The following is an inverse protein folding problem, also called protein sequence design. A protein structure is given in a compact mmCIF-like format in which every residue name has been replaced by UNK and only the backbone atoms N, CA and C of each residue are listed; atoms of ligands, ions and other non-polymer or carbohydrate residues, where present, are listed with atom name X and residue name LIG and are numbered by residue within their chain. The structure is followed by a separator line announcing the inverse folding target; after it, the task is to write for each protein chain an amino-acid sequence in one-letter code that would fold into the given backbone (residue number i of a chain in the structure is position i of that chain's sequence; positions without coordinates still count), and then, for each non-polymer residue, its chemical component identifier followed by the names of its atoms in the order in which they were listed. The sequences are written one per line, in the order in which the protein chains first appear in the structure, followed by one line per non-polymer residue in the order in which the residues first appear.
data_IF_853181465288
#
_entry.id   IF_853181465288
#
_cell.length_a   1.000
_cell.length_b   1.000
_cell.length_c   1.000
_cell.angle_alpha   90.00
_cell.angle_beta   90.00
_cell.angle_gamma   90.00
#
_symmetry.space_group_name_H-M   'P 1'
#
loop_
_entity.id
_entity.type
_entity.pdbx_description
1 polymer ?
#
# COMPACT_ATOMS: atom_id res chain seq x y z
N UNK A 1 20.78 -61.57 13.27
CA UNK A 1 19.47 -60.77 13.51
C UNK A 1 19.05 -60.80 12.63
N UNK A 2 17.50 -61.38 11.48
CA UNK A 2 17.07 -60.79 10.43
C UNK A 2 16.40 -59.36 11.15
N UNK A 3 16.29 -58.44 9.98
CA UNK A 3 16.06 -57.16 9.57
C UNK A 3 14.57 -57.39 9.43
N UNK A 4 13.66 -58.07 9.96
CA UNK A 4 12.42 -58.01 10.38
C UNK A 4 11.72 -58.12 11.93
N UNK A 5 13.03 -58.96 12.77
CA UNK A 5 12.54 -59.01 13.84
C UNK A 5 12.99 -56.76 15.14
N UNK A 6 13.65 -56.44 13.97
CA UNK A 6 13.88 -55.35 14.79
C UNK A 6 12.86 -54.31 14.28
N UNK A 7 12.11 -54.42 13.47
CA UNK A 7 10.86 -53.70 13.16
C UNK A 7 9.84 -53.76 13.47
N UNK A 8 9.83 -55.36 14.05
CA UNK A 8 8.74 -55.50 14.89
C UNK A 8 8.52 -54.71 16.47
N UNK A 9 10.14 -55.05 17.14
CA UNK A 9 10.53 -54.82 18.12
C UNK A 9 10.50 -52.63 18.55
N UNK A 10 10.85 -52.44 17.46
CA UNK A 10 10.29 -50.97 17.24
C UNK A 10 9.03 -50.54 17.29
N UNK A 11 8.26 -51.02 16.46
CA UNK A 11 6.78 -51.14 16.34
C UNK A 11 5.91 -50.62 17.71
N UNK A 12 6.32 -52.14 18.58
CA UNK A 12 5.94 -52.31 20.18
C UNK A 12 6.44 -50.89 20.90
N UNK A 13 7.57 -50.89 20.97
CA UNK A 13 8.02 -49.67 21.81
C UNK A 13 7.63 -48.33 21.25
N UNK A 14 7.17 -47.91 20.40
CA UNK A 14 6.36 -46.90 19.91
C UNK A 14 5.06 -46.66 20.26
N UNK A 15 4.45 -47.83 20.50
CA UNK A 15 3.18 -48.23 20.93
C UNK A 15 3.46 -47.63 22.46
N UNK A 16 3.99 -47.87 22.89
CA UNK A 16 4.16 -47.32 24.45
C UNK A 16 4.37 -46.58 24.78
N UNK A 17 5.45 -46.08 24.20
CA UNK A 17 5.54 -44.47 24.13
C UNK A 17 4.40 -43.81 24.08
N UNK A 18 3.52 -43.81 22.95
CA UNK A 18 2.45 -43.10 22.84
C UNK A 18 1.51 -43.60 23.54
N UNK A 19 1.46 -44.68 24.60
CA UNK A 19 0.06 -44.96 25.54
C UNK A 19 0.28 -45.38 27.26
N UNK A 20 1.39 -45.11 27.48
CA UNK A 20 1.48 -44.87 29.10
C UNK A 20 2.40 -43.67 29.37
N UNK A 21 2.29 -43.02 29.78
CA UNK A 21 3.05 -42.29 30.76
C UNK A 21 2.81 -41.89 32.40
N UNK A 22 3.79 -41.42 32.94
CA UNK A 22 3.94 -41.67 34.71
C UNK A 22 3.80 -40.36 35.56
N UNK A 23 3.31 -38.85 34.64
CA UNK A 23 2.70 -37.90 35.14
C UNK A 23 1.40 -37.90 35.54
N UNK A 24 0.77 -37.19 36.68
CA UNK A 24 -0.01 -36.89 37.43
C UNK A 24 -0.49 -35.59 37.21
N UNK A 25 -1.62 -35.10 36.48
CA UNK A 25 -2.22 -35.80 35.15
C UNK A 25 -1.01 -36.37 34.20
N UNK A 26 -1.56 -37.55 33.63
CA UNK A 26 -0.73 -38.38 32.67
C UNK A 26 -0.64 -36.81 31.21
N UNK A 27 0.39 -37.19 30.74
CA UNK A 27 1.06 -35.93 30.09
C UNK A 27 1.83 -36.43 28.99
N UNK A 28 1.77 -36.50 27.76
CA UNK A 28 2.29 -37.14 26.60
C UNK A 28 3.01 -35.72 25.73
N UNK A 29 3.90 -35.53 25.47
CA UNK A 29 4.58 -34.26 24.88
C UNK A 29 4.66 -34.14 23.68
N UNK A 30 4.90 -35.68 23.06
CA UNK A 30 4.92 -35.79 21.70
C UNK A 30 3.42 -36.08 21.00
N UNK A 31 2.46 -35.98 21.69
CA UNK A 31 0.88 -36.49 21.18
C UNK A 31 -0.03 -34.54 21.96
N UNK A 32 -0.93 -34.58 20.74
CA UNK A 32 -1.69 -33.19 20.43
C UNK A 32 -2.73 -33.35 21.76
N UNK A 33 -2.85 -32.61 22.66
CA UNK A 33 -3.90 -32.67 23.58
C UNK A 33 -5.53 -32.06 22.71
N UNK A 34 -5.25 -31.31 22.05
CA UNK A 34 -6.48 -30.77 21.35
C UNK A 34 -6.41 -30.35 19.51
N UNK A 35 -7.28 -30.39 18.74
CA UNK A 35 -6.98 -30.15 17.41
C UNK A 35 -6.72 -28.50 17.56
N UNK A 36 -6.72 -27.65 18.55
CA UNK A 36 -5.87 -26.31 18.13
C UNK A 36 -5.11 -26.61 18.32
N UNK A 37 -4.22 -27.57 19.19
CA UNK A 37 -2.85 -27.55 19.19
C UNK A 37 -1.82 -28.27 17.88
N UNK A 38 -2.73 -29.03 17.51
CA UNK A 38 -2.33 -29.54 16.18
C UNK A 38 -2.16 -28.05 15.23
N UNK A 39 -3.44 -27.59 15.38
CA UNK A 39 -2.65 -25.91 14.18
C UNK A 39 -1.60 -25.04 14.82
N UNK A 40 -1.53 -25.11 15.82
CA UNK A 40 -0.54 -24.25 16.59
C UNK A 40 0.79 -24.61 16.07
N UNK A 41 1.15 -25.79 16.87
CA UNK A 41 2.21 -26.96 16.08
C UNK A 41 2.40 -26.63 14.59
N UNK A 42 1.39 -27.39 13.83
CA UNK A 42 2.05 -26.90 12.45
C UNK A 42 2.05 -25.59 11.69
N UNK A 43 1.25 -24.53 12.54
CA UNK A 43 1.68 -22.75 12.63
C UNK A 43 3.11 -22.58 12.58
N UNK A 44 3.40 -23.06 14.05
CA UNK A 44 5.19 -22.94 14.14
C UNK A 44 6.33 -23.58 13.68
N UNK A 45 5.86 -25.28 12.73
CA UNK A 45 6.89 -25.49 12.15
C UNK A 45 6.61 -25.34 10.22
N UNK A 46 5.53 -24.39 10.00
CA UNK A 46 5.20 -24.33 8.55
C UNK A 46 5.84 -23.14 8.13
N UNK A 47 6.60 -22.48 9.56
CA UNK A 47 7.34 -21.23 8.66
C UNK A 47 8.46 -20.75 9.61
N UNK A 48 9.57 -21.37 9.24
CA UNK A 48 10.82 -21.25 9.74
C UNK A 48 10.90 -19.33 9.91
N UNK A 49 10.56 -18.61 9.56
CA UNK A 49 10.60 -17.19 9.86
C UNK A 49 10.55 -16.61 11.02
N UNK A 50 9.72 -17.58 11.86
CA UNK A 50 9.21 -17.55 13.38
C UNK A 50 10.48 -17.89 14.09
N UNK A 51 11.11 -18.69 13.76
CA UNK A 51 12.46 -19.07 14.81
C UNK A 51 13.98 -18.06 14.13
N UNK A 52 14.44 -17.77 15.27
CA UNK A 52 15.97 -17.00 15.10
C UNK A 52 17.00 -17.95 14.78
N UNK A 53 16.49 -19.29 15.05
CA UNK A 53 17.53 -19.84 14.80
C UNK A 53 16.74 -21.35 13.62
N UNK A 54 17.12 -21.47 12.54
CA UNK A 54 16.81 -22.09 11.39
C UNK A 54 16.29 -23.70 11.97
N UNK A 55 15.37 -24.31 11.68
CA UNK A 55 14.64 -25.37 12.39
C UNK A 55 15.70 -26.96 12.21
N UNK A 56 16.49 -26.70 11.13
CA UNK A 56 17.03 -27.90 10.62
C UNK A 56 18.52 -28.10 11.98
N UNK A 57 18.97 -26.59 12.09
CA UNK A 57 20.03 -26.47 13.35
C UNK A 57 19.28 -26.55 14.71
N UNK A 58 18.17 -26.66 15.17
CA UNK A 58 17.76 -26.71 16.58
C UNK A 58 17.00 -28.04 16.32
N UNK A 59 16.78 -28.64 15.31
CA UNK A 59 16.34 -30.45 15.66
C UNK A 59 17.09 -30.72 14.24
N UNK A 60 18.50 -31.49 14.81
CA UNK A 60 19.39 -32.57 13.20
C UNK A 60 18.21 -33.81 13.27
N UNK A 61 18.05 -33.85 11.93
CA UNK A 61 17.73 -35.18 11.35
C UNK A 61 19.23 -35.68 10.59
N UNK A 62 19.74 -36.66 11.55
CA UNK A 62 20.62 -37.63 11.43
C UNK A 62 20.73 -38.28 9.62
N UNK A 63 21.42 -37.97 8.93
CA UNK A 63 21.46 -38.30 6.86
C UNK A 63 20.88 -37.61 6.67
N UNK A 64 20.10 -36.37 7.05
CA UNK A 64 19.61 -35.34 5.64
C UNK A 64 19.47 -34.12 6.43
N UNK A 65 20.34 -33.93 7.54
CA UNK A 65 21.32 -32.48 7.46
C UNK A 65 22.20 -32.30 6.85
N UNK A 66 22.38 -31.67 5.72
CA UNK A 66 23.02 -31.08 4.96
C UNK A 66 23.04 -29.90 4.94
N UNK A 67 23.38 -28.67 4.66
CA UNK A 67 22.90 -27.32 3.58
C UNK A 67 22.43 -27.66 2.96
N UNK A 68 20.99 -27.12 2.89
CA UNK A 68 20.17 -26.61 1.83
C UNK A 68 18.90 -27.38 2.03
N UNK A 69 19.03 -28.62 3.33
CA UNK A 69 17.73 -29.20 3.25
C UNK A 69 16.75 -28.73 4.15
N UNK A 70 16.70 -27.42 4.57
CA UNK A 70 16.48 -26.71 5.69
C UNK A 70 14.04 -27.01 5.22
N UNK A 71 14.19 -26.83 4.19
CA UNK A 71 12.62 -27.36 3.85
C UNK A 71 12.44 -28.61 3.70
N UNK A 72 13.27 -29.38 3.57
CA UNK A 72 12.87 -30.65 3.95
C UNK A 72 12.74 -31.60 5.01
N UNK A 73 13.29 -31.32 5.89
CA UNK A 73 13.56 -30.46 7.28
C UNK A 73 11.85 -30.26 7.92
N UNK A 74 11.61 -29.20 7.55
CA UNK A 74 10.39 -28.18 7.51
C UNK A 74 9.62 -29.11 7.12
N UNK A 75 9.17 -29.76 6.24
CA UNK A 75 8.39 -30.84 5.87
C UNK A 75 8.16 -32.08 6.40
N UNK A 76 9.08 -32.70 6.44
CA UNK A 76 8.70 -34.16 7.71
C UNK A 76 7.94 -33.42 8.74
N UNK A 77 8.27 -32.52 9.52
CA UNK A 77 8.02 -32.20 10.65
C UNK A 77 6.43 -31.96 10.48
N UNK A 78 6.22 -31.05 9.34
CA UNK A 78 4.80 -30.86 9.47
C UNK A 78 3.89 -32.10 8.63
N UNK A 79 4.35 -32.95 8.05
CA UNK A 79 3.98 -34.03 7.36
C UNK A 79 3.97 -35.09 9.03
N UNK A 80 4.59 -35.17 9.89
CA UNK A 80 4.31 -36.24 11.15
C UNK A 80 3.26 -35.25 12.16
N UNK A 81 2.78 -34.10 12.00
CA UNK A 81 1.65 -33.45 12.46
C UNK A 81 0.45 -33.52 12.12
N UNK A 82 0.78 -33.56 10.83
CA UNK A 82 -0.32 -34.17 9.69
C UNK A 82 -1.45 -35.94 10.44
N UNK A 83 -0.01 -36.62 10.69
CA UNK A 83 0.11 -37.67 10.66
C UNK A 83 -0.76 -37.98 12.42
N UNK A 84 -0.30 -37.01 13.01
CA UNK A 84 -0.98 -36.96 14.28
C UNK A 84 -2.35 -36.50 14.08
N UNK A 85 -2.57 -35.80 13.40
CA UNK A 85 -4.01 -35.28 13.12
C UNK A 85 -4.92 -36.35 12.59
N UNK A 86 -4.25 -36.92 11.72
CA UNK A 86 -5.42 -38.48 10.97
C UNK A 86 -5.30 -39.40 12.28
N UNK A 87 -4.05 -39.54 13.19
CA UNK A 87 -4.34 -40.59 14.50
C UNK A 87 -5.38 -40.32 15.45
N UNK A 88 -5.49 -38.73 15.53
CA UNK A 88 -6.25 -38.00 16.89
C UNK A 88 -7.66 -37.93 16.45
N UNK A 89 -7.62 -38.14 15.14
CA UNK A 89 -9.68 -38.03 14.15
C UNK A 89 -9.98 -39.56 14.44
N UNK A 90 -8.85 -40.40 14.31
CA UNK A 90 -8.79 -41.62 14.26
C UNK A 90 -9.26 -42.71 14.99
N UNK A 91 -8.61 -42.10 16.62
CA UNK A 91 -8.91 -42.54 17.88
C UNK A 91 -10.18 -41.88 18.48
N UNK A 92 -10.62 -40.95 17.79
CA UNK A 92 -11.79 -40.31 18.46
C UNK A 92 -13.02 -40.31 17.54
N UNK A 93 -13.42 -41.31 16.70
CA UNK A 93 -14.12 -41.56 15.94
C UNK A 93 -16.40 -41.57 16.37
N UNK A 94 -15.79 -41.78 17.46
CA UNK A 94 -17.27 -42.39 18.63
C UNK A 94 -17.97 -40.84 18.69
N UNK A 95 -17.15 -39.68 18.48
CA UNK A 95 -17.94 -38.49 18.77
C UNK A 95 -17.26 -36.98 18.82
N UNK A 96 -16.44 -37.63 17.69
CA UNK A 96 -15.99 -36.24 16.98
C UNK A 96 -16.29 -34.86 16.66
N UNK A 97 -16.76 -34.25 18.17
CA UNK A 97 -17.36 -32.84 17.96
C UNK A 97 -16.69 -31.57 18.30
N UNK A 98 -15.20 -32.04 18.75
CA UNK A 98 -13.80 -30.97 19.22
C UNK A 98 -13.51 -30.24 18.11
N UNK A 99 -14.11 -29.01 17.88
CA UNK A 99 -13.85 -28.11 17.29
C UNK A 99 -12.40 -27.01 17.50
N UNK A 100 -11.31 -27.14 16.44
CA UNK A 100 -11.02 -26.15 17.04
C UNK A 100 -11.04 -24.53 17.65
N UNK A 101 -10.30 -24.40 18.70
CA UNK A 101 -10.82 -23.14 19.26
C UNK A 101 -9.87 -21.86 18.72
N UNK A 102 -10.35 -21.07 18.09
CA UNK A 102 -9.80 -20.51 17.15
C UNK A 102 -9.47 -19.18 17.10
N UNK A 103 -8.19 -18.50 16.92
CA UNK A 103 -7.38 -17.75 17.47
C UNK A 103 -8.16 -16.05 17.25
N UNK A 104 -8.09 -15.60 18.64
CA UNK A 104 -8.82 -13.87 18.35
C UNK A 104 -7.91 -13.01 17.75
N UNK A 105 -6.32 -12.95 17.30
CA UNK A 105 -6.01 -12.56 16.78
C UNK A 105 -5.49 -12.43 15.20
N UNK A 106 -6.10 -11.21 14.36
CA UNK A 106 -6.38 -11.29 12.98
C UNK A 106 -5.10 -11.98 12.25
N UNK A 107 -3.94 -11.66 12.78
CA UNK A 107 -2.52 -12.41 12.19
C UNK A 107 -2.67 -13.69 11.70
N UNK A 108 -2.81 -14.30 13.38
CA UNK A 108 -2.85 -15.58 13.24
C UNK A 108 -4.09 -16.36 12.82
N UNK A 109 -4.69 -15.50 12.68
CA UNK A 109 -6.34 -16.81 12.03
C UNK A 109 -5.88 -16.56 9.87
N UNK A 110 -5.41 -15.47 9.81
CA UNK A 110 -4.85 -15.33 8.45
C UNK A 110 -3.67 -16.81 8.22
N UNK A 111 -3.02 -16.46 8.99
CA UNK A 111 -1.73 -18.07 8.99
C UNK A 111 -2.31 -19.17 8.96
N UNK A 112 -3.62 -19.57 9.95
CA UNK A 112 -4.39 -20.40 10.09
C UNK A 112 -4.48 -20.96 8.54
N UNK A 113 -5.52 -20.23 8.13
CA UNK A 113 -5.69 -20.06 6.85
C UNK A 113 -4.93 -20.15 5.31
N UNK A 114 -3.73 -19.68 5.60
CA UNK A 114 -2.88 -19.55 4.58
C UNK A 114 -2.18 -21.32 5.10
N UNK A 115 -1.92 -22.03 6.52
CA UNK A 115 -1.30 -22.89 7.27
C UNK A 115 -2.53 -24.42 6.38
N UNK A 116 -3.79 -23.90 6.70
CA UNK A 116 -4.88 -25.19 5.67
C UNK A 116 -4.43 -25.54 4.50
N UNK A 117 -4.33 -24.89 3.51
CA UNK A 117 -3.65 -25.26 2.68
C UNK A 117 -2.42 -25.80 2.01
N UNK A 118 -1.91 -25.49 3.20
CA UNK A 118 -0.13 -26.94 2.99
C UNK A 118 -0.56 -27.83 3.62
N UNK A 119 -1.21 -27.89 5.00
CA UNK A 119 -1.45 -29.26 5.56
C UNK A 119 -2.76 -29.98 4.55
N UNK A 120 -3.45 -29.58 3.66
CA UNK A 120 -4.34 -30.42 2.53
C UNK A 120 -3.96 -31.10 1.68
N UNK A 121 -1.92 -30.31 1.08
CA UNK A 121 -1.38 -30.60 0.41
C UNK A 121 -0.77 -31.96 0.94
N UNK A 122 -0.52 -31.50 2.29
CA UNK A 122 0.37 -33.14 2.58
C UNK A 122 -0.29 -33.89 2.53
N UNK A 123 -1.75 -33.94 3.45
CA UNK A 123 -2.83 -35.08 3.23
C UNK A 123 -2.73 -35.53 1.78
N UNK A 124 -2.77 -34.98 0.71
CA UNK A 124 -2.73 -35.46 -0.63
C UNK A 124 -1.75 -36.31 -0.74
N UNK A 125 -0.68 -36.16 -0.35
CA UNK A 125 0.65 -36.14 -0.75
C UNK A 125 0.90 -37.93 0.21
N UNK A 126 0.25 -38.03 1.14
CA UNK A 126 0.32 -39.02 2.12
C UNK A 126 -0.44 -39.97 1.83
N UNK A 127 -1.40 -39.71 0.97
CA UNK A 127 -2.15 -40.90 0.00
C UNK A 127 -1.76 -41.55 -1.08
N UNK A 128 -0.71 -41.16 -1.43
CA UNK A 128 0.34 -42.17 -2.44
C UNK A 128 1.60 -42.53 -1.62
N UNK A 129 1.65 -42.28 -0.34
CA UNK A 129 2.87 -43.52 -0.15
C UNK A 129 2.20 -44.53 0.59
N UNK A 130 1.91 -45.74 -0.40
CA UNK A 130 1.56 -47.14 0.35
C UNK A 130 2.34 -47.68 1.98
N UNK A 131 3.59 -47.71 1.45
CA UNK A 131 4.05 -48.08 2.51
C UNK A 131 4.07 -47.91 3.58
N UNK A 132 4.13 -46.37 4.26
CA UNK A 132 3.72 -45.95 5.07
C UNK A 132 2.33 -45.53 6.01
N UNK A 133 1.55 -45.72 4.57
CA UNK A 133 0.37 -46.04 4.95
C UNK A 133 -0.30 -47.48 5.97
N UNK A 134 0.74 -48.72 4.93
CA UNK A 134 0.66 -50.04 5.49
C UNK A 134 1.44 -50.12 6.79
N UNK A 135 2.37 -49.55 6.86
CA UNK A 135 3.14 -49.60 8.17
C UNK A 135 2.19 -48.74 9.38
N UNK A 136 2.01 -47.67 9.38
CA UNK A 136 1.03 -47.47 10.32
C UNK A 136 -0.63 -47.47 10.66
N UNK A 137 -1.08 -48.99 10.02
CA UNK A 137 -2.61 -48.90 9.44
C UNK A 137 -3.58 -48.30 9.51
N UNK A 138 -2.83 -47.16 8.52
CA UNK A 138 -3.99 -45.86 7.88
C UNK A 138 -5.08 -46.51 6.95
N UNK A 139 -4.78 -47.63 6.60
CA UNK A 139 -5.47 -48.37 5.11
C UNK A 139 -7.34 -47.86 5.09
N UNK A 140 -7.74 -47.90 6.78
CA UNK A 140 -8.95 -47.80 6.61
C UNK A 140 -9.52 -46.32 6.97
N UNK A 141 -8.83 -45.55 6.95
CA UNK A 141 -8.92 -44.44 6.90
C UNK A 141 -8.71 -44.08 5.58
N UNK A 142 -8.03 -43.75 4.71
CA UNK A 142 -7.81 -43.92 3.54
C UNK A 142 -8.97 -43.91 2.51
N UNK A 143 -9.26 -45.10 2.66
CA UNK A 143 -10.09 -46.11 1.60
C UNK A 143 -12.03 -45.73 2.53
N UNK A 144 -12.27 -45.04 3.87
CA UNK A 144 -13.64 -45.05 4.28
C UNK A 144 -13.48 -43.26 4.77
N UNK A 145 -12.97 -42.96 5.83
CA UNK A 145 -13.16 -41.62 6.71
C UNK A 145 -12.26 -40.52 5.99
N UNK A 146 -11.70 -40.54 4.87
CA UNK A 146 -11.10 -39.39 4.20
C UNK A 146 -11.78 -38.49 3.63
N UNK A 147 -12.70 -38.85 3.62
CA UNK A 147 -13.22 -37.24 2.39
C UNK A 147 -14.57 -37.29 3.44
N UNK A 148 -14.77 -37.36 4.67
CA UNK A 148 -15.37 -36.98 6.10
C UNK A 148 -14.33 -36.03 6.65
N UNK A 149 -12.58 -36.50 6.68
CA UNK A 149 -11.67 -35.38 6.89
C UNK A 149 -11.70 -34.03 6.20
N UNK A 150 -11.34 -34.46 5.04
CA UNK A 150 -11.81 -33.19 4.06
C UNK A 150 -12.79 -32.31 4.53
N UNK A 151 -13.50 -32.90 4.49
CA UNK A 151 -14.59 -31.55 4.94
C UNK A 151 -14.86 -31.38 6.02
N UNK A 152 -14.49 -31.85 6.76
CA UNK A 152 -14.33 -31.19 8.39
C UNK A 152 -13.03 -30.00 7.68
N UNK A 153 -11.40 -30.11 7.08
CA UNK A 153 -11.01 -29.20 7.17
C UNK A 153 -11.30 -27.70 6.12
N UNK A 154 -12.56 -28.15 5.08
CA UNK A 154 -12.98 -26.96 4.50
C UNK A 154 -14.22 -26.48 5.45
N UNK A 155 -14.58 -27.30 6.39
CA UNK A 155 -15.40 -26.53 7.33
C UNK A 155 -15.02 -25.11 8.49
N UNK A 156 -13.67 -26.03 8.89
CA UNK A 156 -13.06 -25.30 9.49
C UNK A 156 -12.02 -24.13 9.06
N UNK A 157 -11.91 -24.27 7.71
CA UNK A 157 -11.55 -23.25 6.94
C UNK A 157 -12.86 -22.27 6.34
N UNK A 158 -13.72 -22.36 6.35
CA UNK A 158 -14.86 -21.21 6.46
C UNK A 158 -14.98 -20.83 8.03
N UNK A 159 -15.13 -21.41 8.91
CA UNK A 159 -14.83 -21.32 10.38
C UNK A 159 -13.97 -19.74 10.59
N UNK A 160 -12.64 -19.56 9.93
CA UNK A 160 -11.77 -19.30 9.80
C UNK A 160 -12.07 -18.27 9.35
N UNK A 161 -12.12 -18.06 7.76
CA UNK A 161 -12.63 -17.29 7.12
C UNK A 161 -13.71 -15.93 7.88
N UNK A 162 -14.92 -16.65 7.97
CA UNK A 162 -15.71 -15.91 8.85
C UNK A 162 -15.52 -15.62 9.99
N UNK A 163 -14.47 -15.76 10.91
CA UNK A 163 -14.18 -14.78 12.09
C UNK A 163 -13.11 -13.92 11.62
N UNK A 164 -11.98 -13.83 10.72
CA UNK A 164 -11.61 -12.58 10.60
C UNK A 164 -12.45 -11.60 9.72
N UNK A 165 -13.73 -12.16 8.78
CA UNK A 165 -14.45 -10.92 8.52
C UNK A 165 -14.86 -10.25 9.40
N UNK A 166 -16.02 -11.05 10.36
CA UNK A 166 -16.46 -10.50 11.61
C UNK A 166 -15.47 -9.28 12.23
N UNK A 167 -14.27 -9.98 12.48
CA UNK A 167 -13.45 -9.54 13.48
C UNK A 167 -12.88 -7.95 13.04
N UNK A 168 -12.31 -7.74 11.34
CA UNK A 168 -12.11 -6.92 11.11
C UNK A 168 -13.57 -6.22 10.84
N UNK A 169 -14.61 -6.13 10.36
CA UNK A 169 -15.70 -5.41 10.49
C UNK A 169 -15.91 -4.55 11.77
N UNK A 170 -15.85 -5.62 12.65
CA UNK A 170 -16.08 -4.89 13.80
C UNK A 170 -15.18 -4.14 14.79
N UNK A 171 -13.72 -4.57 14.48
CA UNK A 171 -12.29 -3.15 14.61
C UNK A 171 -12.55 -2.18 14.71
N UNK A 172 -12.11 -1.37 15.37
CA UNK A 172 -12.00 0.01 15.23
C UNK A 172 -10.94 0.46 14.63
N UNK A 173 -11.21 1.64 13.97
CA UNK A 173 -9.84 2.35 13.40
C UNK A 173 -9.04 3.36 14.67
N UNK A 174 -7.57 2.40 14.81
CA UNK A 174 -6.83 3.13 15.15
C UNK A 174 -6.72 4.45 15.56
N UNK A 175 -7.17 5.19 16.40
CA UNK A 175 -6.88 6.65 16.73
C UNK A 175 -5.49 7.42 16.87
N UNK A 176 -4.23 6.48 16.71
CA UNK A 176 -3.01 6.62 16.73
C UNK A 176 -2.81 6.20 15.24
N UNK A 177 -3.12 5.96 14.40
CA UNK A 177 -3.14 5.52 13.27
C UNK A 177 -3.79 7.03 12.11
N UNK A 178 -4.80 7.07 12.50
CA UNK A 178 -5.82 8.36 12.11
C UNK A 178 -4.89 9.66 12.18
N UNK A 179 -4.49 9.90 13.25
CA UNK A 179 -3.63 11.03 14.28
C UNK A 179 -2.49 10.77 13.02
N UNK A 180 -1.30 10.02 12.96
CA UNK A 180 -0.66 9.83 11.92
C UNK A 180 -0.88 10.26 10.81
N UNK A 181 -2.37 9.67 10.01
CA UNK A 181 -2.56 10.56 8.81
C UNK A 181 -2.48 11.71 8.74
N UNK A 182 -3.18 12.31 9.77
CA UNK A 182 -3.70 13.57 9.91
C UNK A 182 -2.42 14.74 9.75
N UNK A 183 -1.43 14.25 10.77
CA UNK A 183 -0.14 15.22 11.00
C UNK A 183 0.55 14.69 9.71
N UNK A 184 0.76 13.92 9.34
CA UNK A 184 1.70 13.91 7.28
C UNK A 184 0.75 14.49 6.58
N UNK A 185 -0.31 14.07 6.90
CA UNK A 185 -1.38 15.17 5.12
C UNK A 185 -0.87 16.69 5.92
N UNK A 186 -1.14 17.35 7.32
CA UNK A 186 -0.76 18.01 7.11
C UNK A 186 0.60 18.99 6.88
N UNK A 187 1.79 18.27 7.57
CA UNK A 187 3.38 18.51 7.22
C UNK A 187 3.18 18.62 5.34
N UNK A 188 2.77 17.75 4.82
CA UNK A 188 2.87 17.23 3.41
C UNK A 188 2.34 18.41 2.66
N UNK A 189 1.24 19.10 2.49
CA UNK A 189 0.47 19.98 2.28
C UNK A 189 1.14 21.29 2.42
N UNK A 190 1.39 21.50 4.14
CA UNK A 190 2.14 22.58 4.16
C UNK A 190 3.58 22.89 3.07
N UNK A 191 4.22 22.12 3.63
CA UNK A 191 5.67 22.04 2.40
C UNK A 191 5.03 22.08 0.65
N UNK A 192 4.23 21.66 0.36
CA UNK A 192 3.62 21.81 -0.78
C UNK A 192 3.21 23.10 -1.22
N UNK A 193 2.13 23.97 -0.43
CA UNK A 193 1.82 24.89 -0.78
C UNK A 193 2.49 26.40 -0.36
N UNK A 194 3.33 26.18 0.84
CA UNK A 194 4.29 26.89 0.95
C UNK A 194 5.62 27.18 -0.61
N UNK A 195 5.71 25.92 -1.55
CA UNK A 195 5.83 26.32 -2.93
C UNK A 195 5.39 27.69 -3.94
N UNK A 196 4.37 28.05 -3.17
CA UNK A 196 3.33 28.86 -3.79
C UNK A 196 3.06 30.12 -2.57
N UNK A 197 3.46 30.31 -1.80
CA UNK A 197 3.73 31.48 -0.46
C UNK A 197 3.08 32.87 -0.92
N UNK A 198 4.37 32.83 -2.26
CA UNK A 198 4.42 34.03 -3.16
C UNK A 198 3.31 34.72 -3.82
N UNK A 199 2.46 33.55 -4.56
CA UNK A 199 0.84 34.07 -4.98
C UNK A 199 0.18 34.09 -4.51
N UNK A 200 0.32 33.84 -2.48
CA UNK A 200 -1.09 33.94 -1.85
C UNK A 200 -1.33 35.27 -1.25
N UNK A 201 -2.69 35.54 -1.37
CA UNK A 201 -3.60 36.57 -0.99
C UNK A 201 -2.57 37.71 -1.43
N UNK A 202 -1.94 38.18 -2.87
CA UNK A 202 -1.68 39.42 -3.40
C UNK A 202 -2.85 40.19 -3.82
N UNK A 203 -2.56 41.29 -3.00
CA UNK A 203 -3.73 42.32 -3.19
C UNK A 203 -3.63 42.96 -4.74
N UNK A 204 -5.26 42.70 -4.68
CA UNK A 204 -5.52 43.18 -6.15
C UNK A 204 -5.54 42.97 -7.64
N UNK A 205 -6.17 41.36 -7.47
CA UNK A 205 -6.63 40.90 -9.05
C UNK A 205 -8.08 40.96 -9.22
N UNK A 206 -8.43 42.05 -9.84
CA UNK A 206 -9.57 42.27 -10.52
C UNK A 206 -10.06 40.69 -10.86
N UNK A 207 -10.96 40.17 -10.31
CA UNK A 207 -11.28 38.61 -10.52
C UNK A 207 -12.02 38.93 -11.93
N UNK A 208 -11.56 37.51 -12.59
CA UNK A 208 -12.59 37.85 -14.38
C UNK A 208 -12.30 36.11 -14.79
N UNK A 209 -11.12 35.68 -13.89
CA UNK A 209 -11.22 34.36 -14.67
C UNK A 209 -10.47 33.43 -13.70
N UNK A 210 -10.96 32.74 -12.85
CA UNK A 210 -10.46 31.71 -12.10
C UNK A 210 -10.83 30.18 -12.30
N UNK A 211 -10.09 29.31 -11.35
CA UNK A 211 -9.63 28.07 -11.72
C UNK A 211 -9.88 27.37 -10.65
N UNK A 212 -10.56 26.44 -10.07
CA UNK A 212 -10.68 25.74 -8.65
C UNK A 212 -10.08 24.17 -9.18
N UNK A 213 -9.12 24.40 -7.81
CA UNK A 213 -8.11 22.77 -7.39
C UNK A 213 -8.86 22.28 -6.27
N UNK A 214 -8.76 21.26 -5.85
CA UNK A 214 -9.90 20.48 -5.16
C UNK A 214 -9.02 19.23 -4.66
N UNK A 215 -9.37 18.88 -3.57
CA UNK A 215 -8.79 17.56 -2.85
C UNK A 215 -9.72 16.36 -3.59
N UNK A 216 -9.24 15.08 -2.91
CA UNK A 216 -10.45 13.90 -3.59
C UNK A 216 -10.14 13.16 -2.51
N UNK A 217 -11.24 12.06 -2.16
CA UNK A 217 -11.83 10.76 -1.35
C UNK A 217 -10.93 9.79 -2.26
N UNK A 218 -10.98 8.73 -1.95
CA UNK A 218 -10.56 7.18 -1.77
C UNK A 218 -10.90 6.05 -1.21
N UNK A 219 -11.17 5.20 -1.79
CA UNK A 219 -11.51 3.75 -0.91
C UNK A 219 -9.99 3.24 -0.24
N UNK A 220 -9.30 3.07 0.77
CA UNK A 220 -8.20 2.92 1.32
C UNK A 220 -8.73 1.01 2.27
N UNK A 221 -8.07 0.35 2.24
CA UNK A 221 -8.12 -1.00 3.36
C UNK A 221 -8.03 -0.62 4.28
N UNK A 222 -8.98 -1.27 5.38
CA UNK A 222 -9.21 -1.09 6.59
C UNK A 222 -7.88 -1.35 7.23
N UNK A 223 -7.12 -2.76 7.00
CA UNK A 223 -6.28 -2.92 7.96
C UNK A 223 -5.39 -2.14 7.87
N UNK A 224 -4.81 -0.59 6.78
CA UNK A 224 -3.77 0.24 7.30
C UNK A 224 -4.47 0.84 8.62
N UNK A 225 -5.97 1.02 8.82
CA UNK A 225 -6.23 2.42 10.07
C UNK A 225 -6.75 1.45 11.33
N UNK A 226 -6.39 -0.03 11.80
CA UNK A 226 -6.52 -0.55 12.58
C UNK A 226 -5.76 -1.45 13.72
N UNK A 227 -5.17 -1.73 14.49
CA UNK A 227 -4.39 -1.71 15.40
C UNK A 227 -3.64 -3.67 15.25
N UNK A 228 -4.77 -4.18 15.11
CA UNK A 228 -4.98 -5.78 15.07
C UNK A 228 -4.86 -6.50 13.62
N UNK A 229 -4.47 -5.63 12.67
CA UNK A 229 -4.53 -6.27 11.13
C UNK A 229 -3.29 -6.30 10.32
N UNK A 230 -2.61 -6.53 9.45
CA UNK A 230 -1.19 -6.79 8.87
C UNK A 230 -1.00 -5.37 8.75
N UNK A 231 -0.11 -4.86 9.10
CA UNK A 231 0.18 -3.31 8.69
C UNK A 231 0.58 -3.16 7.83
N UNK A 232 0.22 -1.82 6.81
CA UNK A 232 0.67 -1.27 5.66
C UNK A 232 1.73 -0.30 5.65
N UNK A 233 2.89 -0.55 5.08
CA UNK A 233 3.66 0.43 5.12
C UNK A 233 3.28 1.54 3.99
N UNK A 234 3.11 2.94 5.13
CA UNK A 234 3.42 4.18 4.55
C UNK A 234 2.00 4.38 4.03
N UNK A 235 1.20 4.40 4.80
CA UNK A 235 -0.54 4.21 4.96
C UNK A 235 -0.87 5.69 5.12
N UNK A 236 0.07 6.69 5.57
CA UNK A 236 0.26 7.95 6.11
C UNK A 236 0.08 8.67 4.79
N UNK A 237 1.11 8.50 3.91
CA UNK A 237 1.67 9.31 2.94
C UNK A 237 1.59 9.05 1.69
N UNK A 238 0.86 8.11 1.47
CA UNK A 238 0.85 7.28 -0.16
C UNK A 238 -0.46 8.41 -0.86
N UNK A 239 -1.13 8.48 0.13
CA UNK A 239 -2.63 9.22 -0.25
C UNK A 239 -2.63 10.45 -0.58
N UNK A 240 -1.87 11.30 0.44
CA UNK A 240 -1.56 12.73 0.11
C UNK A 240 -0.48 13.00 -0.71
N UNK A 241 0.82 12.01 -1.11
CA UNK A 241 1.41 12.22 -1.97
C UNK A 241 0.64 12.14 -3.14
N UNK A 242 -0.37 11.46 -3.62
CA UNK A 242 -1.42 11.18 -4.67
C UNK A 242 -1.64 12.26 -4.76
N UNK A 243 -2.54 12.82 -4.38
CA UNK A 243 -3.36 13.88 -4.09
C UNK A 243 -2.90 15.28 -4.67
N UNK A 244 -1.47 15.36 -3.85
CA UNK A 244 -0.29 16.67 -3.96
C UNK A 244 -0.12 16.62 -5.70
N UNK A 245 0.35 14.62 -6.35
CA UNK A 245 0.83 15.04 -7.76
C UNK A 245 -0.22 15.58 -8.65
N UNK A 246 -1.72 14.59 -8.30
CA UNK A 246 -2.56 15.53 -9.08
C UNK A 246 -2.87 17.12 -8.82
N UNK A 247 -2.86 17.68 -7.85
CA UNK A 247 -2.83 18.79 -7.88
C UNK A 247 -1.68 19.52 -8.56
N UNK A 248 -0.47 19.06 -8.50
CA UNK A 248 0.34 19.50 -9.06
C UNK A 248 0.85 19.97 -10.88
N UNK A 249 -0.25 18.74 -11.14
CA UNK A 249 -0.52 18.58 -12.64
C UNK A 249 -1.52 19.74 -13.06
N UNK A 250 -3.00 19.50 -12.19
CA UNK A 250 -3.72 21.13 -12.56
C UNK A 250 -3.26 22.35 -12.28
N UNK A 251 -2.60 22.30 -11.42
CA UNK A 251 -2.00 23.71 -11.26
C UNK A 251 -1.02 24.22 -12.54
N UNK A 252 0.24 23.11 -12.93
CA UNK A 252 0.72 23.34 -14.16
C UNK A 252 -0.20 23.91 -15.56
N UNK A 253 -1.30 23.07 -15.66
CA UNK A 253 -2.36 23.01 -16.75
C UNK A 253 -2.80 24.46 -16.57
N UNK A 254 -3.34 24.88 -15.51
CA UNK A 254 -3.47 26.60 -14.97
C UNK A 254 -2.30 27.34 -15.99
N UNK A 255 -1.37 27.11 -15.93
CA UNK A 255 -0.68 28.21 -16.03
C UNK A 255 -0.28 27.97 -17.91
N UNK A 256 0.03 26.74 -18.74
CA UNK A 256 -0.46 26.25 -19.72
C UNK A 256 -1.58 26.82 -20.74
N UNK A 257 -2.75 26.89 -19.99
CA UNK A 257 -3.72 27.29 -21.06
C UNK A 257 -3.48 28.84 -21.02
N UNK A 258 -2.94 29.78 -19.86
CA UNK A 258 -3.37 30.96 -20.57
C UNK A 258 -1.61 31.10 -21.12
N UNK A 259 -0.83 30.97 -22.09
CA UNK A 259 0.19 30.34 -22.87
C UNK A 259 -0.27 30.79 -24.42
N UNK A 260 0.53 32.67 -24.33
CA UNK A 260 0.32 32.90 -26.17
C UNK A 260 0.95 32.37 -26.93
N UNK A 261 2.08 31.81 -26.65
CA UNK A 261 3.79 31.47 -27.66
C UNK A 261 4.06 30.43 -27.02
N UNK A 262 4.59 29.18 -27.57
CA UNK A 262 5.38 28.67 -27.26
C UNK A 262 6.72 28.23 -28.59
N UNK A 263 8.32 28.07 -27.95
CA UNK A 263 9.00 27.55 -28.13
C UNK A 263 9.75 26.58 -27.59
N UNK A 264 10.39 25.62 -28.24
CA UNK A 264 10.76 24.19 -28.01
C UNK A 264 12.45 24.71 -28.89
N UNK A 265 13.52 25.17 -27.62
CA UNK A 265 15.08 24.81 -27.46
C UNK A 265 15.65 23.60 -27.11
N UNK A 266 16.89 23.38 -27.73
CA UNK A 266 18.20 23.40 -26.97
C UNK A 266 18.39 23.80 -25.85
N UNK A 267 18.99 22.86 -24.58
CA UNK A 267 19.28 24.00 -23.84
C UNK A 267 20.21 24.78 -23.49
N UNK A 268 21.57 24.39 -24.36
CA UNK A 268 22.21 25.24 -25.24
C UNK A 268 22.00 26.69 -25.43
N UNK A 269 20.68 27.16 -26.34
CA UNK A 269 20.25 28.48 -26.58
C UNK A 269 19.47 29.11 -25.79
N UNK A 270 19.15 28.22 -24.34
CA UNK A 270 18.27 28.82 -23.40
C UNK A 270 18.39 30.19 -23.18
N UNK A 271 20.21 31.05 -22.83
CA UNK A 271 20.80 31.81 -22.21
C UNK A 271 20.19 32.96 -23.66
N UNK A 272 20.59 32.60 -25.12
CA UNK A 272 20.48 33.31 -26.22
C UNK A 272 19.14 33.25 -25.98
N UNK A 273 18.07 32.36 -26.17
CA UNK A 273 17.05 33.11 -26.47
C UNK A 273 15.90 33.80 -25.27
N UNK A 274 16.38 33.78 -24.23
CA UNK A 274 16.33 34.81 -23.04
C UNK A 274 16.47 36.53 -23.19
N UNK A 275 17.83 36.14 -23.55
CA UNK A 275 18.54 37.51 -24.28
C UNK A 275 17.74 37.91 -25.52
N UNK A 276 17.15 37.31 -26.58
CA UNK A 276 16.35 37.58 -27.40
C UNK A 276 14.90 38.51 -27.23
N UNK A 277 14.27 37.53 -26.34
CA UNK A 277 12.97 37.51 -25.64
C UNK A 277 13.22 39.43 -24.80
N UNK A 278 14.11 39.67 -24.61
CA UNK A 278 14.83 41.24 -23.91
C UNK A 278 13.79 41.03 -22.78
N UNK A 279 14.15 39.92 -21.77
CA UNK A 279 13.57 39.73 -20.37
C UNK A 279 14.28 40.69 -19.62
N UNK A 280 13.69 41.63 -18.95
CA UNK A 280 13.65 42.57 -17.86
C UNK A 280 13.23 42.52 -16.69
N UNK A 281 13.39 43.62 -15.71
CA UNK A 281 13.38 43.58 -14.24
C UNK A 281 11.73 43.23 -13.91
N UNK A 282 11.14 43.42 -15.38
CA UNK A 282 9.86 43.53 -14.96
C UNK A 282 8.77 42.54 -15.28
N UNK A 283 9.59 41.20 -16.26
CA UNK A 283 9.05 39.99 -16.20
C UNK A 283 9.84 38.78 -15.17
N UNK A 284 8.89 37.69 -14.53
CA UNK A 284 9.12 36.80 -13.82
C UNK A 284 9.61 35.13 -14.88
N UNK A 285 9.71 35.02 -14.61
CA UNK A 285 10.32 33.29 -14.75
C UNK A 285 9.93 32.10 -13.72
N UNK A 286 8.85 31.56 -13.97
CA UNK A 286 8.05 30.18 -13.62
C UNK A 286 8.65 28.92 -14.21
N UNK A 287 9.85 28.25 -13.68
CA UNK A 287 10.64 27.09 -13.83
C UNK A 287 10.06 26.02 -13.00
N UNK A 288 9.42 24.89 -14.26
CA UNK A 288 8.62 23.54 -13.54
C UNK A 288 9.85 22.47 -13.57
N UNK A 289 10.41 22.02 -12.58
CA UNK A 289 11.01 20.28 -12.51
C UNK A 289 12.44 21.00 -13.35
N UNK A 290 13.45 22.08 -13.40
CA UNK A 290 14.74 22.06 -13.78
C UNK A 290 15.71 21.15 -13.48
N UNK A 291 16.08 20.73 -14.69
CA UNK A 291 17.02 19.52 -14.53
C UNK A 291 18.37 20.34 -13.83
N UNK A 292 19.62 19.75 -13.27
CA UNK A 292 20.46 20.74 -12.70
C UNK A 292 21.33 20.95 -13.82
N UNK A 293 21.49 20.98 -15.33
CA UNK A 293 22.06 21.59 -16.07
C UNK A 293 21.31 23.18 -17.00
N UNK A 294 19.88 22.36 -16.76
CA UNK A 294 19.18 23.44 -17.23
C UNK A 294 19.32 25.06 -15.50
N UNK A 295 18.95 24.79 -14.36
CA UNK A 295 18.95 25.64 -12.98
C UNK A 295 20.05 26.10 -12.98
N UNK A 296 21.34 25.73 -13.44
CA UNK A 296 22.91 26.00 -13.34
C UNK A 296 23.19 27.26 -14.33
N UNK A 297 22.54 26.71 -15.76
CA UNK A 297 22.49 28.27 -17.06
C UNK A 297 21.61 29.49 -16.24
N UNK A 298 20.45 28.98 -15.42
CA UNK A 298 19.26 29.92 -14.69
C UNK A 298 20.39 30.76 -13.58
N UNK A 299 21.04 29.71 -12.49
CA UNK A 299 21.27 30.54 -11.82
C UNK A 299 22.56 31.32 -11.92
N UNK A 300 23.27 31.36 -13.06
CA UNK A 300 24.26 32.03 -13.69
C UNK A 300 24.36 32.91 -14.06
N UNK A 301 22.83 32.99 -14.62
CA UNK A 301 22.02 34.20 -15.76
C UNK A 301 22.11 35.27 -14.59
N UNK A 302 21.93 36.67 -15.91
CA UNK A 302 21.60 37.80 -15.16
C UNK A 302 19.87 37.86 -14.73
N UNK A 303 19.61 37.16 -15.00
CA UNK A 303 18.33 36.83 -14.56
C UNK A 303 17.92 36.22 -13.11
N UNK A 304 18.89 35.64 -12.36
CA UNK A 304 18.62 35.20 -11.29
C UNK A 304 18.03 35.63 -10.50
N UNK A 305 17.67 37.02 -10.29
CA UNK A 305 16.71 37.33 -8.90
C UNK A 305 15.20 37.43 -9.36
N UNK A 306 14.64 36.79 -10.51
CA UNK A 306 13.30 36.92 -10.97
C UNK A 306 12.82 35.48 -10.97
N UNK A 307 13.57 34.47 -11.07
CA UNK A 307 13.34 33.07 -10.87
C UNK A 307 12.25 32.43 -9.38
N UNK A 308 11.51 31.86 -9.90
CA UNK A 308 10.65 31.03 -9.36
C UNK A 308 10.43 29.43 -9.76
N UNK A 309 11.08 28.37 -8.78
CA UNK A 309 11.21 27.20 -8.71
C UNK A 309 10.55 26.62 -8.32
N UNK A 310 10.32 25.48 -9.21
CA UNK A 310 9.15 24.58 -8.88
C UNK A 310 9.47 23.20 -8.60
N UNK A 311 9.67 22.13 -7.71
CA UNK A 311 10.47 21.08 -7.78
C UNK A 311 9.64 19.85 -7.61
N UNK A 312 9.59 18.92 -7.95
CA UNK A 312 9.17 17.53 -8.01
C UNK A 312 7.32 17.35 -8.29
N UNK A 313 7.55 17.67 -9.93
CA UNK A 313 6.41 17.81 -10.71
C UNK A 313 6.96 16.41 -11.33
N UNK A 314 5.86 15.76 -12.15
CA UNK A 314 5.96 14.53 -13.11
C UNK A 314 6.99 15.11 -13.84
N UNK A 315 7.49 14.28 -14.90
CA UNK A 315 9.04 13.88 -16.18
C UNK A 315 8.03 14.72 -17.03
N UNK A 316 6.71 14.53 -17.42
CA UNK A 316 5.85 15.31 -18.32
C UNK A 316 6.49 16.96 -18.40
N UNK A 317 6.55 17.36 -17.47
CA UNK A 317 6.78 19.09 -16.77
C UNK A 317 8.30 19.43 -17.19
N UNK A 318 8.83 18.81 -17.49
CA UNK A 318 10.55 19.13 -16.75
C UNK A 318 11.17 20.06 -18.06
N UNK A 319 11.68 20.52 -16.92
CA UNK A 319 12.59 22.07 -18.15
C UNK A 319 11.33 23.01 -18.49
N UNK A 320 10.61 23.15 -18.17
CA UNK A 320 9.31 23.99 -18.96
C UNK A 320 9.31 25.33 -18.03
N UNK A 321 9.76 26.42 -18.60
CA UNK A 321 9.95 27.83 -18.28
C UNK A 321 8.42 28.57 -18.33
N UNK A 322 7.68 29.09 -17.92
CA UNK A 322 6.69 30.00 -18.43
C UNK A 322 7.69 31.40 -17.88
N UNK A 323 6.95 32.87 -18.80
CA UNK A 323 7.52 33.92 -19.02
C UNK A 323 6.44 34.67 -18.86
N UNK A 324 6.19 35.64 -18.09
CA UNK A 324 4.98 36.67 -17.70
C UNK A 324 5.43 38.35 -17.05
N UNK A 325 4.69 39.32 -17.18
CA UNK A 325 4.86 40.17 -16.32
C UNK A 325 4.72 39.93 -15.03
N UNK A 326 5.24 40.48 -13.85
CA UNK A 326 5.58 40.62 -12.60
C UNK A 326 3.88 40.85 -12.28
N UNK A 327 3.46 41.50 -12.94
CA UNK A 327 1.96 42.11 -12.43
C UNK A 327 1.08 41.15 -12.91
N UNK A 328 1.31 40.15 -13.64
CA UNK A 328 0.74 39.16 -14.59
C UNK A 328 0.54 37.77 -13.46
N UNK A 329 1.17 37.94 -12.28
CA UNK A 329 1.20 36.50 -11.47
C UNK A 329 -0.25 36.48 -11.28
N UNK A 330 -0.64 35.13 -11.04
CA UNK A 330 -2.15 34.82 -10.37
C UNK A 330 -1.73 34.73 -8.90
N UNK A 331 -2.81 35.01 -8.23
CA UNK A 331 -3.47 35.03 -6.62
C UNK A 331 -3.90 33.83 -6.43
N UNK A 332 -3.09 32.90 -5.25
CA UNK A 332 -3.69 31.94 -4.60
C UNK A 332 -4.75 32.21 -3.74
N UNK A 333 -5.84 31.85 -3.55
CA UNK A 333 -6.94 31.86 -2.16
C UNK A 333 -7.37 30.79 -1.76
N UNK A 334 -7.30 30.13 -0.63
CA UNK A 334 -8.06 29.51 0.26
C UNK A 334 -9.36 29.65 0.41
N UNK A 335 -10.13 28.98 -0.36
CA UNK A 335 -11.50 29.09 0.43
C UNK A 335 -12.03 28.00 0.98
N UNK A 336 -13.39 28.22 2.66
CA UNK A 336 -13.86 27.58 3.23
C UNK A 336 -14.37 26.94 2.34
N UNK A 337 -14.42 24.76 2.57
CA UNK A 337 -15.05 24.00 2.15
C UNK A 337 -16.45 24.50 2.17
N UNK A 338 -17.60 24.12 2.01
CA UNK A 338 -19.40 24.27 1.94
C UNK A 338 -19.74 23.01 2.92
N UNK A 339 -20.06 23.50 4.27
CA UNK A 339 -20.87 22.75 4.93
C UNK A 339 -21.65 21.49 5.28
N UNK A 340 -22.57 21.86 3.38
CA UNK A 340 -22.86 19.87 3.42
C UNK A 340 -21.36 18.89 2.63
N UNK A 341 -20.67 19.67 2.26
CA UNK A 341 -19.36 19.07 2.20
C UNK A 341 -18.83 18.65 3.18
N UNK A 342 -18.58 18.96 3.93
CA UNK A 342 -17.91 18.86 5.52
C UNK A 342 -18.76 17.81 6.23
N UNK A 343 -20.31 17.80 6.31
CA UNK A 343 -20.87 17.02 6.89
C UNK A 343 -21.34 15.71 6.41
N UNK A 344 -21.18 15.72 4.59
CA UNK A 344 -21.40 14.35 4.27
C UNK A 344 -20.22 13.80 4.20
N UNK A 345 -18.70 13.94 4.04
CA UNK A 345 -17.42 13.33 4.22
C UNK A 345 -16.69 13.22 5.24
N UNK A 346 -17.44 14.09 6.45
CA UNK A 346 -17.29 14.31 8.09
C UNK A 346 -15.98 14.75 8.24
N UNK A 347 -15.83 15.41 7.80
CA UNK A 347 -14.25 16.28 7.47
C UNK A 347 -14.19 17.12 8.69
N UNK A 348 -12.88 16.87 9.25
CA UNK A 348 -11.91 17.46 10.39
C UNK A 348 -10.85 18.82 9.42
N UNK A 349 -11.46 19.86 10.20
CA UNK A 349 -10.06 20.94 9.49
C UNK A 349 -8.95 20.33 10.14
N UNK A 350 -7.92 20.26 9.84
CA UNK A 350 -6.08 19.79 10.00
C UNK A 350 -5.19 21.30 9.84
N UNK A 351 -5.67 21.94 8.96
CA UNK A 351 -4.21 22.95 8.59
C UNK A 351 -5.81 24.45 8.71
N UNK A 352 -5.40 25.39 9.16
CA UNK A 352 -6.15 26.93 8.81
C UNK A 352 -5.41 27.60 8.23
N UNK A 353 -4.66 27.57 7.77
CA UNK A 353 -4.38 28.48 7.05
C UNK A 353 -4.21 28.20 5.16
N UNK A 354 -4.38 27.36 4.88
CA UNK A 354 -4.76 26.58 3.85
C UNK A 354 -6.25 26.03 3.88
N UNK A 355 -6.98 25.60 4.89
CA UNK A 355 -8.51 25.53 5.09
C UNK A 355 -8.62 23.98 4.15
N UNK A 356 -7.13 23.53 5.08
CA UNK A 356 -6.92 21.93 4.82
C UNK A 356 -8.18 20.91 5.45
N UNK A 357 -8.46 19.47 4.62
CA UNK A 357 -9.57 18.96 6.12
C UNK A 357 -9.17 17.51 5.64
N UNK A 358 -9.26 16.80 6.72
CA UNK A 358 -9.11 15.32 5.71
C UNK A 358 -10.14 14.24 7.18
N UNK A 359 -10.46 13.13 6.75
CA UNK A 359 -11.08 12.22 7.50
C UNK A 359 -10.85 11.26 6.57
N UNK A 360 -11.38 9.71 7.54
CA UNK A 360 -11.46 8.80 7.40
C UNK A 360 -12.63 8.07 8.02
N UNK A 361 -13.26 7.49 7.02
CA UNK A 361 -15.08 7.17 7.23
C UNK A 361 -14.76 5.44 7.34
N UNK A 362 -14.94 4.93 8.37
CA UNK A 362 -15.44 3.38 8.11
C UNK A 362 -16.87 2.81 7.66
N UNK A 363 -17.16 2.76 5.94
CA UNK A 363 -18.17 2.84 5.21
C UNK A 363 -18.76 1.16 5.78
N UNK A 364 -18.02 0.16 6.31
CA UNK A 364 -18.59 -1.21 7.08
C UNK A 364 -19.51 -0.93 8.05
N UNK A 365 -19.14 0.18 8.54
CA UNK A 365 -20.67 -0.01 10.02
C UNK A 365 -21.46 1.45 9.61
N UNK A 366 -21.41 2.57 8.53
CA UNK A 366 -22.13 3.42 8.19
C UNK A 366 -23.00 3.17 6.77
N UNK A 367 -24.16 2.13 7.21
CA UNK A 367 -24.80 2.05 5.76
C UNK A 367 -25.49 3.22 5.35
N UNK A 368 -25.21 4.40 5.20
CA UNK A 368 -25.97 5.23 4.63
C UNK A 368 -24.70 6.02 3.90
N UNK A 369 -23.54 5.49 3.24
CA UNK A 369 -22.65 5.87 2.26
C UNK A 369 -22.69 4.93 1.04
N UNK A 370 -23.06 3.73 1.27
CA UNK A 370 -23.49 2.73 0.02
C UNK A 370 -23.87 3.16 -1.19
N UNK A 371 -24.93 4.18 -1.50
CA UNK A 371 -25.31 4.75 -2.48
C UNK A 371 -24.67 6.62 -3.03
N UNK A 372 -23.71 6.05 -3.59
CA UNK A 372 -23.39 6.96 -4.41
C UNK A 372 -22.25 5.90 -5.70
N UNK A 373 -23.18 5.84 -6.67
CA UNK A 373 -22.17 5.17 -7.22
C UNK A 373 -21.02 5.45 -8.26
N UNK A 374 -19.72 5.04 -8.16
CA UNK A 374 -18.34 4.83 -8.34
C UNK A 374 -18.30 3.37 -8.14
N UNK A 375 -18.18 2.69 -6.99
CA UNK A 375 -17.68 1.83 -6.60
C UNK A 375 -18.27 0.47 -6.83
N UNK A 376 -17.86 0.25 -8.25
CA UNK A 376 -17.67 -1.41 -9.54
C UNK A 376 -16.23 -1.85 -9.04
N UNK A 377 -15.97 -2.46 -7.77
CA UNK A 377 -15.22 -3.41 -7.79
C UNK A 377 -15.59 -3.92 -6.03
N UNK A 378 -16.51 -4.69 -5.38
CA UNK A 378 -16.71 -5.50 -4.48
C UNK A 378 -15.56 -6.43 -4.20
N UNK A 379 -14.45 -6.40 -4.39
CA UNK A 379 -13.33 -7.28 -3.80
C UNK A 379 -13.94 -7.81 -2.09
N UNK A 380 -13.62 -8.75 -2.03
CA UNK A 380 -14.14 -8.92 -0.10
C UNK A 380 -13.35 -8.14 0.92
N UNK A 381 -12.56 -6.85 0.40
CA UNK A 381 -11.50 -6.26 0.99
C UNK A 381 -12.52 -5.03 2.12
N UNK A 382 -12.82 -5.55 3.41
CA UNK A 382 -12.90 -4.56 4.09
C UNK A 382 -12.22 -3.22 3.93
N UNK A 383 -13.02 -1.98 3.39
CA UNK A 383 -12.57 -0.96 3.52
C UNK A 383 -13.17 0.37 3.80
N UNK A 384 -11.84 1.35 3.88
CA UNK A 384 -12.26 2.64 4.42
C UNK A 384 -12.27 4.03 3.86
N UNK A 385 -13.47 4.56 3.82
CA UNK A 385 -12.79 5.95 2.65
C UNK A 385 -11.84 6.81 3.57
N UNK A 386 -11.16 7.59 2.69
CA UNK A 386 -10.05 8.42 3.48
C UNK A 386 -10.18 9.66 2.52
N UNK A 387 -10.22 11.03 3.13
CA UNK A 387 -10.12 12.04 2.21
C UNK A 387 -9.48 13.45 2.88
N UNK A 388 -8.95 13.83 1.70
CA UNK A 388 -8.16 15.18 1.69
C UNK A 388 -8.70 16.22 1.38
N UNK A 389 -8.89 16.86 1.68
CA UNK A 389 -9.84 18.51 0.66
C UNK A 389 -9.49 19.88 1.10
N UNK A 390 -9.35 20.46 -0.10
CA UNK A 390 -9.23 21.92 0.20
C UNK A 390 -9.71 22.36 -0.62
N UNK A 391 -10.33 23.68 -0.97
CA UNK A 391 -10.58 24.29 -2.01
C UNK A 391 -9.62 25.63 -2.69
N UNK A 392 -8.74 25.08 -3.38
CA UNK A 392 -8.06 26.22 -4.04
C UNK A 392 -8.18 27.22 -4.94
N UNK A 393 -8.92 28.15 -5.11
CA UNK A 393 -8.74 29.13 -6.22
C UNK A 393 -7.54 29.55 -6.78
N UNK A 394 -7.20 29.79 -7.67
CA UNK A 394 -6.01 30.35 -8.71
C UNK A 394 -7.01 31.26 -9.81
N UNK A 395 -7.04 32.40 -9.33
CA UNK A 395 -7.53 33.87 -10.17
C UNK A 395 -6.29 34.55 -10.85
N UNK A 396 -6.85 34.85 -12.20
CA UNK A 396 -6.05 35.74 -12.93
C UNK A 396 -6.60 36.94 -13.47
N UNK A 397 -5.14 37.77 -13.62
CA UNK A 397 -5.68 38.77 -14.71
C UNK A 397 -6.40 39.21 -16.06
N UNK A 398 -6.69 39.92 -16.78
CA UNK A 398 -7.12 39.74 -18.13
C UNK A 398 -6.46 40.00 -18.97
N UNK A 399 -5.79 40.44 -18.72
CA UNK A 399 -3.93 40.38 -19.54
C UNK A 399 -3.07 39.35 -19.71
N UNK A 400 -3.57 37.91 -18.15
CA UNK A 400 -2.10 37.26 -18.68
C UNK A 400 -1.96 36.42 -19.67
N UNK A 401 -1.12 36.85 -20.17
CA UNK A 401 -0.24 36.29 -21.26
C UNK A 401 1.34 35.00 -20.56
N UNK A 402 0.96 33.94 -21.03
CA UNK A 402 2.51 33.69 -21.27
C UNK A 402 3.33 33.13 -22.37
N UNK A 403 4.58 33.47 -22.41
CA UNK A 403 5.58 32.51 -23.42
C UNK A 403 5.88 31.68 -22.12
N UNK A 404 6.09 30.16 -23.33
CA UNK A 404 6.63 28.90 -22.88
C UNK A 404 7.20 28.99 -23.67
N UNK A 405 8.35 28.22 -22.89
CA UNK A 405 9.89 27.56 -23.44
C UNK A 405 9.75 26.39 -22.96
N UNK A 406 9.78 25.26 -23.79
CA UNK A 406 10.31 23.79 -23.44
C UNK A 406 11.62 23.86 -23.45
N UNK A 407 12.55 23.05 -23.05
CA UNK A 407 13.53 22.54 -23.12
C UNK A 407 13.27 21.01 -24.11
N UNK A 408 14.09 20.85 -25.37
CA UNK A 408 14.18 19.88 -26.08
C UNK A 408 15.25 18.50 -24.99
N UNK A 409 14.69 17.71 -24.83
CA UNK A 409 15.63 16.19 -24.46
C UNK A 409 15.71 14.86 -25.55
N UNK A 410 16.26 14.29 -25.53
CA UNK A 410 17.20 13.14 -26.63
C UNK A 410 16.42 12.09 -25.96
N UNK A 411 15.50 11.96 -24.72
CA UNK A 411 15.00 11.11 -24.27
C UNK A 411 13.31 11.33 -24.47
N UNK A 412 13.11 12.27 -24.92
CA UNK A 412 11.49 12.61 -25.41
C UNK A 412 11.08 13.92 -26.46
N UNK A 413 10.55 12.59 -27.47
CA UNK A 413 10.52 14.05 -28.58
C UNK A 413 9.17 14.85 -28.23
N UNK A 414 9.21 16.51 -28.62
CA UNK A 414 8.39 17.67 -27.97
C UNK A 414 7.89 18.14 -28.93
N UNK A 415 8.37 17.52 -30.65
CA UNK A 415 8.20 18.57 -31.72
C UNK A 415 9.86 18.84 -32.44
N UNK A 416 9.41 19.81 -33.40
CA UNK A 416 10.56 20.29 -34.04
C UNK A 416 11.03 21.72 -33.25
N UNK A 417 12.42 21.65 -32.85
CA UNK A 417 12.84 23.37 -32.29
C UNK A 417 12.84 24.20 -33.10
N UNK A 418 12.53 25.29 -32.77
CA UNK A 418 12.22 26.39 -33.25
C UNK A 418 13.82 27.15 -33.40
N UNK A 419 13.82 28.02 -34.26
CA UNK A 419 14.78 28.86 -34.77
C UNK A 419 15.27 30.09 -33.97
N UNK A 420 16.45 29.90 -33.44
CA UNK A 420 16.68 31.10 -32.54
C UNK A 420 16.29 32.46 -32.94
N UNK A 421 16.50 32.51 -34.56
CA UNK A 421 15.82 34.10 -34.73
C UNK A 421 14.00 34.24 -35.41
N UNK A 422 13.53 33.08 -34.65
CA UNK A 422 12.11 32.91 -34.78
C UNK A 422 11.62 33.37 -33.85
N UNK A 423 12.23 33.85 -32.47
CA UNK A 423 12.05 34.24 -31.20
C UNK A 423 11.34 36.19 -31.38
N UNK A 424 10.50 36.21 -30.95
CA UNK A 424 9.46 37.82 -30.81
C UNK A 424 9.96 37.84 -29.56
N UNK A 425 10.66 39.27 -29.45
CA UNK A 425 10.64 40.14 -28.51
C UNK A 425 9.57 40.23 -27.68
N UNK A 426 9.24 40.19 -26.16
CA UNK A 426 8.34 40.65 -25.10
C UNK A 426 7.61 41.98 -25.54
N UNK A 427 8.49 42.52 -25.53
CA UNK A 427 7.83 44.18 -26.13
C UNK A 427 6.58 44.24 -27.36
N UNK A 428 6.93 43.15 -28.20
CA UNK A 428 6.08 43.18 -29.43
C UNK A 428 4.53 41.98 -29.14
N UNK A 429 5.05 41.18 -28.51
CA UNK A 429 3.89 40.48 -28.02
C UNK A 429 2.40 41.13 -26.77
N UNK A 430 3.38 41.42 -25.65
CA UNK A 430 2.53 42.40 -24.83
C UNK A 430 1.94 44.15 -25.37
N UNK A 431 2.41 44.32 -26.53
CA UNK A 431 1.66 45.76 -27.17
C UNK A 431 0.12 44.91 -28.12
#
# INVERSE_FOLDING_TARGET
MSPKNSFVIGRRKFIYLFNYSQSLPPNYLMLPHSVSEIFQWFSNFSNDFFHITPLDLKYPFPGIDNLGNSNQVQYYICKYIVLLYIRHFYLNNLNFNESSILPENIIELEQWDNNLKFFTNILKQLESEKELITALNLEVFFSNEKNFFFNYLQNEKSRINEKIIKTKINSNLSQEKVKQFEEMSDRMFNDFFNTFSIFINTENVEKKLSTKINGFYALYPKSAFTDNDIPQLNFDSTFGSTVIQNSKKEIFETFDSFTSTRYLFNKDNLNEALNKLKVDKNYMLLVFDPSYHVNEILENSKYSDNIILFKGYNYHVRNTIFITKTNCLPNFSFNELDTEKIKTYQLKKINNDYNLYTSIVDINKDSTQSDKGDIKEISQDIKVQISIQFDLEISWNDNTKFVKIDIASEFKEKGIQNDINDIKSLKKEYN
#
